data_IF_205920533364
#
_entry.id   IF_205920533364
#
_cell.length_a   1.000
_cell.length_b   1.000
_cell.length_c   1.000
_cell.angle_alpha   90.00
_cell.angle_beta   90.00
_cell.angle_gamma   90.00
#
_symmetry.space_group_name_H-M   'P 1'
#
loop_
_entity.id
_entity.type
_entity.pdbx_description
1 polymer ?
#
# COMPACT_ATOMS: atom_id res chain seq x y z
N UNK A 1 26.63 4.26 25.71
CA UNK A 1 26.72 4.83 24.19
C UNK A 1 27.54 5.13 23.50
N UNK A 2 27.80 4.80 23.01
CA UNK A 2 29.29 5.05 21.47
C UNK A 2 28.24 6.04 20.25
N UNK A 3 29.02 7.00 20.47
CA UNK A 3 28.80 7.74 19.16
C UNK A 3 29.47 7.25 17.68
N UNK A 4 28.53 7.02 17.04
CA UNK A 4 28.79 6.50 15.18
C UNK A 4 29.29 7.71 14.21
N UNK A 5 28.02 8.67 14.28
CA UNK A 5 28.00 9.20 13.02
C UNK A 5 27.18 10.46 13.56
N UNK A 6 27.03 11.68 12.89
CA UNK A 6 26.30 12.41 12.57
C UNK A 6 25.26 12.87 11.68
N UNK A 7 24.17 12.51 12.03
CA UNK A 7 22.79 12.29 11.37
C UNK A 7 22.05 13.78 10.98
N UNK A 8 22.51 14.46 11.90
CA UNK A 8 22.15 16.15 11.46
C UNK A 8 22.26 16.80 12.88
N UNK A 9 22.25 18.16 12.14
CA UNK A 9 22.64 19.34 13.09
C UNK A 9 21.51 20.21 12.99
N UNK A 10 20.80 20.44 13.90
CA UNK A 10 19.74 21.39 13.68
C UNK A 10 19.77 23.03 14.59
N UNK A 11 18.68 23.54 14.98
CA UNK A 11 18.55 24.79 15.69
C UNK A 11 18.62 24.36 17.01
N UNK A 12 17.85 23.19 17.67
CA UNK A 12 17.52 22.99 18.96
C UNK A 12 18.70 21.67 19.53
N UNK A 13 19.28 21.12 18.52
CA UNK A 13 19.88 19.77 18.95
C UNK A 13 20.67 19.44 17.61
N UNK A 14 21.45 18.54 17.71
CA UNK A 14 22.44 17.62 17.00
C UNK A 14 21.66 16.12 16.89
N UNK A 15 21.59 15.60 16.21
CA UNK A 15 21.13 14.21 15.87
C UNK A 15 22.35 13.34 15.53
N UNK A 16 22.42 12.22 16.04
CA UNK A 16 23.63 11.44 15.94
C UNK A 16 23.24 9.83 16.43
N UNK A 17 23.92 8.86 15.17
CA UNK A 17 23.78 7.67 15.03
C UNK A 17 24.71 7.40 16.27
N UNK A 18 24.40 6.77 17.09
CA UNK A 18 24.58 6.01 18.38
C UNK A 18 24.44 4.44 18.44
N UNK A 19 25.29 3.88 19.53
CA UNK A 19 25.13 2.37 19.59
C UNK A 19 25.05 2.08 21.07
N UNK A 20 23.51 1.49 21.13
CA UNK A 20 23.07 1.27 22.91
C UNK A 20 22.87 -0.17 22.91
N UNK A 21 23.72 -0.81 23.86
CA UNK A 21 23.97 -2.25 23.78
C UNK A 21 24.57 -2.71 22.26
N UNK A 22 23.66 -3.68 21.71
CA UNK A 22 23.47 -4.55 20.77
C UNK A 22 22.59 -3.56 19.79
N UNK A 23 22.32 -2.65 20.29
CA UNK A 23 21.09 -1.72 18.98
C UNK A 23 21.59 -0.41 18.54
N UNK A 24 20.79 -0.03 16.95
CA UNK A 24 21.56 1.42 16.83
C UNK A 24 20.39 2.24 16.71
N UNK A 25 20.74 3.16 17.27
CA UNK A 25 19.66 4.41 17.96
C UNK A 25 19.57 5.69 17.16
N UNK A 26 18.88 6.54 16.93
CA UNK A 26 18.89 7.49 17.12
C UNK A 26 19.00 8.43 18.37
N UNK A 27 20.38 9.67 18.39
CA UNK A 27 20.52 10.07 20.01
C UNK A 27 20.35 12.11 19.51
N UNK A 28 19.40 12.13 19.71
CA UNK A 28 19.31 13.66 19.80
C UNK A 28 19.84 14.42 21.16
N UNK A 29 21.12 15.19 20.86
CA UNK A 29 21.55 15.82 21.86
C UNK A 29 21.10 17.66 21.74
N UNK A 30 20.32 18.11 23.03
CA UNK A 30 20.41 19.67 22.82
C UNK A 30 21.67 20.41 23.15
N UNK A 31 21.76 21.26 22.34
CA UNK A 31 22.49 22.38 21.91
C UNK A 31 22.67 23.06 23.39
N UNK A 32 23.98 23.56 23.57
CA UNK A 32 24.37 24.80 24.77
C UNK A 32 23.54 25.99 24.59
N UNK A 33 23.90 26.56 23.27
CA UNK A 33 22.79 28.11 23.29
C UNK A 33 21.85 27.54 22.49
N UNK A 34 20.99 26.41 22.60
CA UNK A 34 19.90 25.96 22.70
C UNK A 34 19.03 27.01 23.00
N UNK A 35 17.47 27.53 22.62
CA UNK A 35 16.38 28.56 23.29
C UNK A 35 15.38 27.69 24.21
N UNK A 36 15.89 26.06 23.65
CA UNK A 36 14.90 24.70 24.94
C UNK A 36 15.95 24.95 25.87
N UNK A 37 14.67 24.84 27.23
CA UNK A 37 15.40 24.20 28.27
C UNK A 37 15.59 22.98 28.51
N UNK A 38 14.79 22.11 27.66
CA UNK A 38 15.41 20.80 27.90
C UNK A 38 14.20 20.27 26.67
N UNK A 39 14.76 18.71 26.56
CA UNK A 39 14.10 17.80 25.71
C UNK A 39 12.69 17.10 26.24
N UNK A 40 11.92 17.39 27.33
CA UNK A 40 11.35 17.15 27.82
C UNK A 40 9.94 17.03 26.57
N UNK A 41 9.70 18.38 26.58
CA UNK A 41 8.37 18.59 25.42
C UNK A 41 8.46 17.82 24.44
N UNK A 42 9.25 17.66 23.62
CA UNK A 42 10.06 16.72 22.60
C UNK A 42 9.21 15.14 22.65
N UNK A 43 10.02 14.64 23.86
CA UNK A 43 9.75 13.38 24.10
C UNK A 43 8.05 13.32 24.58
N UNK A 44 7.56 14.29 24.91
CA UNK A 44 6.18 13.83 25.54
C UNK A 44 5.04 13.84 24.04
N UNK A 45 5.09 14.61 22.88
CA UNK A 45 4.69 14.61 22.01
C UNK A 45 5.36 13.74 20.70
N UNK A 46 6.62 13.20 21.30
CA UNK A 46 7.03 11.60 20.56
C UNK A 46 6.25 10.72 21.18
N UNK A 47 6.24 10.73 22.35
CA UNK A 47 5.50 9.31 23.27
C UNK A 47 3.74 9.46 22.49
N UNK A 48 2.72 10.92 22.40
CA UNK A 48 1.91 10.98 22.14
C UNK A 48 1.59 10.18 20.37
N UNK A 49 2.45 10.72 19.19
CA UNK A 49 2.60 10.38 18.10
C UNK A 49 2.65 8.51 17.86
N UNK A 50 3.06 8.05 18.58
CA UNK A 50 3.36 6.09 18.93
C UNK A 50 2.04 5.62 19.32
N UNK A 51 1.73 6.08 20.04
CA UNK A 51 0.09 5.95 20.57
C UNK A 51 -0.53 5.43 19.33
N UNK A 52 0.06 6.23 17.81
CA UNK A 52 -0.70 6.03 16.31
C UNK A 52 0.00 5.65 15.63
N UNK A 53 1.67 4.98 15.86
CA UNK A 53 2.23 4.28 15.36
C UNK A 53 3.03 5.50 14.46
N UNK A 54 2.83 6.96 14.97
CA UNK A 54 3.70 7.83 13.64
C UNK A 54 5.09 8.28 14.47
N UNK A 55 5.88 8.65 13.59
CA UNK A 55 7.06 9.08 14.13
C UNK A 55 8.17 7.75 14.47
N UNK A 56 9.76 8.08 15.00
CA UNK A 56 10.35 7.31 15.79
C UNK A 56 9.97 6.67 16.92
N UNK A 57 9.94 5.25 17.50
CA UNK A 57 9.66 5.14 18.56
C UNK A 57 10.39 5.62 19.27
N UNK A 58 10.13 6.03 20.46
CA UNK A 58 10.45 7.05 21.72
C UNK A 58 11.33 5.71 22.66
N UNK A 59 12.61 5.68 23.28
CA UNK A 59 13.22 5.07 23.97
C UNK A 59 13.26 5.46 25.34
N UNK A 60 13.88 6.63 25.44
CA UNK A 60 14.91 6.96 26.83
C UNK A 60 14.47 8.63 26.50
N UNK A 61 14.40 9.62 27.54
CA UNK A 61 14.82 10.99 27.24
C UNK A 61 15.49 11.38 28.86
N UNK A 62 16.41 12.33 28.84
CA UNK A 62 16.54 13.39 29.77
C UNK A 62 16.29 14.42 29.73
N UNK A 63 16.74 15.38 30.34
CA UNK A 63 16.99 16.64 30.29
C UNK A 63 17.34 17.42 28.93
N UNK A 64 18.89 16.82 28.50
CA UNK A 64 19.54 17.47 27.37
C UNK A 64 19.79 16.36 26.39
N UNK A 65 18.86 15.00 26.56
CA UNK A 65 19.03 13.88 25.53
C UNK A 65 17.52 13.21 25.20
N UNK A 66 17.27 12.77 24.19
CA UNK A 66 16.12 12.38 23.28
C UNK A 66 16.85 11.04 22.92
N UNK A 67 16.49 9.60 23.01
CA UNK A 67 16.85 8.74 22.25
C UNK A 67 15.66 8.01 21.59
N UNK A 68 16.07 7.68 20.44
CA UNK A 68 14.78 6.98 19.65
C UNK A 68 15.02 6.46 18.54
N UNK A 69 14.56 5.62 18.10
CA UNK A 69 14.72 4.56 16.71
C UNK A 69 15.18 5.27 15.78
N UNK A 70 16.31 4.36 15.53
CA UNK A 70 16.88 5.05 14.05
C UNK A 70 16.54 4.76 12.96
N UNK A 71 15.90 5.49 12.36
CA UNK A 71 15.14 5.17 10.89
C UNK A 71 15.79 5.17 9.68
N UNK A 72 16.46 3.46 9.22
CA UNK A 72 17.31 3.71 7.77
C UNK A 72 16.61 3.92 7.14
N UNK A 73 17.42 4.89 5.69
CA UNK A 73 16.42 5.62 4.89
C UNK A 73 17.33 6.82 4.65
N UNK A 74 16.38 8.00 3.65
CA UNK A 74 17.34 8.46 3.12
C UNK A 74 15.54 9.58 3.36
N UNK A 75 16.31 10.83 3.04
CA UNK A 75 15.27 12.13 2.88
C UNK A 75 14.40 11.76 1.87
N UNK A 76 12.91 12.34 2.12
CA UNK A 76 12.11 12.36 0.64
C UNK A 76 12.52 13.01 -0.39
N UNK A 77 13.43 14.18 -0.15
CA UNK A 77 13.68 14.91 -1.27
C UNK A 77 15.07 14.05 -2.46
N UNK A 78 15.83 13.45 -1.25
CA UNK A 78 16.91 12.80 -2.21
C UNK A 78 16.27 11.31 -2.46
N UNK A 79 15.60 10.73 -2.05
CA UNK A 79 15.12 9.36 -2.43
C UNK A 79 14.29 9.67 -3.88
N UNK A 80 13.31 10.81 -3.21
CA UNK A 80 12.56 11.39 -5.28
C UNK A 80 13.51 11.65 -6.09
N UNK A 81 14.78 12.06 -6.14
CA UNK A 81 16.03 12.73 -7.11
C UNK A 81 16.06 11.21 -7.95
N UNK A 82 16.15 10.22 -6.76
CA UNK A 82 16.87 9.29 -8.04
C UNK A 82 15.90 8.47 -9.10
N UNK A 83 17.04 8.44 -10.47
CA UNK A 83 16.32 7.93 -11.58
C UNK A 83 15.63 6.35 -11.41
N UNK A 84 16.27 5.62 -10.89
CA UNK A 84 15.48 3.97 -10.76
C UNK A 84 13.86 4.54 -9.29
N UNK A 85 14.04 5.09 -9.14
CA UNK A 85 12.57 5.49 -8.35
C UNK A 85 11.19 5.65 -9.20
N UNK A 86 10.64 4.71 -8.96
CA UNK A 86 9.29 4.61 -10.28
C UNK A 86 7.70 5.39 -10.00
N UNK A 87 7.30 5.51 -10.83
CA UNK A 87 6.49 6.60 -10.37
C UNK A 87 4.61 5.66 -9.77
N UNK A 88 4.86 4.54 -9.17
CA UNK A 88 4.14 3.88 -8.58
C UNK A 88 4.84 3.73 -6.71
N UNK A 89 6.20 3.79 -6.43
CA UNK A 89 6.64 4.03 -5.58
C UNK A 89 6.30 5.77 -4.84
N UNK A 90 6.40 5.93 -5.86
CA UNK A 90 6.39 7.42 -5.45
C UNK A 90 4.37 7.99 -4.76
N UNK A 91 3.74 7.17 -5.52
CA UNK A 91 2.54 7.71 -5.44
C UNK A 91 2.24 6.58 -3.83
N UNK A 92 2.66 5.54 -3.81
CA UNK A 92 2.35 4.40 -2.57
C UNK A 92 3.18 5.48 -1.22
N UNK A 93 4.84 6.08 -1.47
CA UNK A 93 5.15 6.76 -0.77
C UNK A 93 4.30 8.20 -0.41
N UNK A 94 4.13 9.02 -1.16
CA UNK A 94 3.06 10.19 -1.20
C UNK A 94 1.49 9.73 -0.17
N UNK A 95 1.12 8.32 -0.71
CA UNK A 95 -0.40 8.37 0.29
C UNK A 95 0.03 7.91 1.55
N UNK A 96 1.68 6.98 2.24
CA UNK A 96 1.39 6.96 3.30
C UNK A 96 1.71 8.13 3.84
N UNK A 97 2.76 9.15 3.62
CA UNK A 97 2.82 10.36 4.47
C UNK A 97 1.60 11.17 4.70
N UNK A 98 0.96 11.38 3.67
CA UNK A 98 -0.58 12.29 3.87
C UNK A 98 -0.93 11.23 5.08
N UNK A 99 -1.25 9.98 5.08
CA UNK A 99 -1.96 9.51 6.08
C UNK A 99 -1.38 8.85 7.17
N UNK A 100 -0.11 9.47 7.10
CA UNK A 100 0.60 9.55 8.54
C UNK A 100 0.17 11.50 9.11
N UNK A 101 0.19 12.08 8.40
CA UNK A 101 -0.68 13.31 8.53
C UNK A 101 -1.57 13.57 9.05
N UNK A 102 -2.72 12.59 8.27
CA UNK A 102 -4.23 12.77 8.42
C UNK A 102 -4.01 12.33 10.25
N UNK A 103 -3.42 11.10 10.66
CA UNK A 103 -3.24 10.37 11.44
C UNK A 103 -3.15 11.64 12.70
N UNK A 104 -2.12 12.38 12.71
CA UNK A 104 -1.69 13.59 13.46
C UNK A 104 -3.05 14.71 13.73
N UNK A 105 -3.54 15.38 12.32
CA UNK A 105 -4.87 15.90 12.23
C UNK A 105 -6.09 15.04 13.05
N UNK A 106 -5.93 14.02 13.42
CA UNK A 106 -7.26 13.17 13.77
C UNK A 106 -7.16 13.23 15.34
N UNK A 107 -5.97 13.10 15.47
CA UNK A 107 -5.46 13.60 17.50
C UNK A 107 -5.21 14.68 18.03
N UNK A 108 -5.39 15.85 16.82
CA UNK A 108 -5.27 17.01 17.54
C UNK A 108 -3.81 17.33 17.42
N UNK A 109 -2.93 17.12 16.75
CA UNK A 109 -1.74 17.10 17.19
C UNK A 109 -1.25 18.02 15.74
N UNK A 110 -0.55 18.99 15.55
CA UNK A 110 0.05 19.92 14.47
C UNK A 110 1.57 19.63 14.65
N UNK A 111 2.19 19.34 13.52
CA UNK A 111 3.57 19.18 13.31
C UNK A 111 4.37 20.77 13.35
N UNK A 112 3.83 21.43 13.03
CA UNK A 112 4.10 22.82 12.45
C UNK A 112 5.41 23.09 11.44
N UNK A 113 5.74 22.21 10.99
CA UNK A 113 6.89 22.35 9.91
C UNK A 113 7.10 21.11 8.74
N UNK A 114 5.48 20.87 8.29
CA UNK A 114 5.55 19.64 7.10
C UNK A 114 5.09 20.47 6.07
N UNK A 115 5.08 21.99 6.19
CA UNK A 115 5.40 22.76 4.55
C UNK A 115 6.48 22.40 4.45
N UNK A 116 7.72 21.78 4.87
CA UNK A 116 8.91 22.39 4.57
C UNK A 116 9.24 20.26 4.89
N UNK A 117 8.20 19.74 4.09
CA UNK A 117 8.53 18.13 4.28
C UNK A 117 9.36 17.82 3.74
N UNK A 118 10.40 18.16 2.54
CA UNK A 118 11.48 17.37 2.20
C UNK A 118 13.05 17.34 3.34
N UNK A 119 12.33 17.80 4.17
CA UNK A 119 13.43 18.06 5.94
C UNK A 119 12.72 16.95 6.55
N UNK A 120 11.55 16.49 7.32
CA UNK A 120 10.96 15.93 7.88
C UNK A 120 10.57 14.54 7.75
N UNK A 121 10.78 13.54 6.26
CA UNK A 121 10.64 12.67 6.09
C UNK A 121 11.36 11.96 5.61
N UNK A 122 11.29 10.53 6.27
CA UNK A 122 12.74 9.72 5.87
C UNK A 122 11.87 8.50 4.79
N UNK A 123 12.48 8.58 4.08
CA UNK A 123 11.66 7.23 2.72
C UNK A 123 13.07 5.74 3.23
N UNK A 124 12.20 5.46 4.27
CA UNK A 124 12.83 3.56 4.17
C UNK A 124 12.63 2.65 3.59
N UNK A 125 13.65 1.42 3.73
CA UNK A 125 12.80 0.05 2.72
C UNK A 125 11.79 -0.55 3.37
N UNK A 126 11.05 -0.22 4.14
CA UNK A 126 9.88 -0.91 4.90
C UNK A 126 8.99 -0.09 5.24
N UNK A 127 9.14 0.80 5.63
CA UNK A 127 8.29 2.42 5.95
C UNK A 127 8.76 3.63 5.56
N UNK A 128 8.02 4.53 5.87
CA UNK A 128 8.11 6.00 5.35
C UNK A 128 8.15 6.42 6.99
N UNK A 129 8.20 7.86 7.33
CA UNK A 129 8.51 8.19 8.57
C UNK A 129 8.63 9.72 8.68
N UNK A 130 7.65 10.32 9.47
CA UNK A 130 7.47 11.69 10.02
C UNK A 130 8.66 12.52 11.28
N UNK A 131 9.86 13.13 11.11
CA UNK A 131 10.72 12.51 11.87
C UNK A 131 10.56 14.04 12.32
N UNK A 132 11.10 15.00 13.64
CA UNK A 132 11.55 15.77 14.12
C UNK A 132 10.40 16.48 15.10
N UNK A 133 9.67 16.06 16.35
CA UNK A 133 8.49 16.49 16.70
C UNK A 133 8.43 17.63 17.80
N UNK A 134 10.04 18.77 17.59
CA UNK A 134 10.15 19.96 18.29
C UNK A 134 8.92 20.78 18.54
N UNK A 135 9.11 21.15 16.94
CA UNK A 135 7.25 22.29 16.69
C UNK A 135 6.40 21.85 16.60
N UNK A 136 5.90 20.47 17.04
CA UNK A 136 4.89 20.26 17.38
C UNK A 136 3.77 20.88 18.56
N UNK A 137 2.93 20.44 18.62
CA UNK A 137 1.62 21.75 19.42
C UNK A 137 0.60 20.76 19.50
N UNK A 138 -0.18 20.81 20.74
CA UNK A 138 -1.69 20.10 20.48
C UNK A 138 -2.47 21.21 20.95
N UNK A 139 -1.93 22.38 21.21
CA UNK A 139 -2.52 23.98 21.40
C UNK A 139 -3.05 24.83 20.09
N UNK A 140 -2.28 24.09 18.88
CA UNK A 140 -3.01 24.93 17.48
C UNK A 140 -4.06 23.97 16.81
N UNK A 141 -4.22 24.54 15.62
CA UNK A 141 -5.50 23.75 15.18
C UNK A 141 -4.54 23.16 13.95
N UNK A 142 -4.52 21.58 13.76
CA UNK A 142 -3.77 20.88 12.85
C UNK A 142 -4.59 21.62 11.43
N UNK A 143 -3.39 21.12 10.83
CA UNK A 143 -3.06 21.58 9.38
C UNK A 143 -1.90 20.47 8.34
N UNK A 144 -1.74 19.44 9.26
CA UNK A 144 -0.76 18.65 8.54
C UNK A 144 -0.68 18.10 7.12
N UNK A 145 -1.79 17.52 7.03
CA UNK A 145 -2.64 17.11 5.52
C UNK A 145 -2.71 18.20 4.74
N UNK A 146 -3.11 19.45 4.57
CA UNK A 146 -2.81 20.55 3.85
C UNK A 146 -1.49 20.53 3.44
N UNK A 147 -0.88 21.10 4.96
CA UNK A 147 0.06 21.94 4.64
C UNK A 147 1.37 20.83 3.66
N UNK A 148 1.04 19.46 3.94
CA UNK A 148 2.14 18.47 3.35
C UNK A 148 1.68 18.52 1.56
N UNK A 149 -0.05 18.29 1.91
CA UNK A 149 -0.36 18.28 0.18
C UNK A 149 0.50 19.56 -0.28
N UNK A 150 0.03 20.58 0.07
CA UNK A 150 0.90 22.09 -0.60
C UNK A 150 2.53 21.93 -1.14
N UNK A 151 3.32 21.64 0.05
CA UNK A 151 4.79 21.38 -0.33
C UNK A 151 4.58 20.50 -1.04
N UNK A 152 3.96 19.11 -0.82
CA UNK A 152 4.53 18.06 -1.90
C UNK A 152 4.29 18.21 -3.23
N UNK A 153 3.25 19.13 -3.49
CA UNK A 153 2.75 18.90 -5.08
C UNK A 153 2.39 20.29 -5.40
N UNK A 154 2.57 21.22 -5.12
CA UNK A 154 2.88 22.78 -5.61
C UNK A 154 3.96 23.65 -5.46
N UNK A 155 4.41 24.05 -3.88
CA UNK A 155 5.30 25.09 -3.60
C UNK A 155 7.03 24.69 -3.82
N UNK A 156 7.05 23.44 -3.59
CA UNK A 156 8.74 23.24 -3.15
C UNK A 156 9.44 22.58 -4.26
N UNK A 157 11.06 22.41 -3.87
CA UNK A 157 11.62 21.86 -4.75
C UNK A 157 11.46 20.56 -5.15
N UNK A 158 10.88 19.62 -3.84
CA UNK A 158 10.38 18.26 -3.91
C UNK A 158 9.11 18.46 -4.51
N UNK A 159 8.38 18.86 -5.21
CA UNK A 159 6.84 19.53 -6.29
C UNK A 159 7.40 19.11 -7.27
N UNK A 160 8.32 20.01 -7.99
CA UNK A 160 9.04 20.06 -9.09
C UNK A 160 9.95 18.66 -9.63
N UNK A 161 10.43 17.83 -8.65
CA UNK A 161 10.83 16.29 -8.79
C UNK A 161 9.26 15.47 -8.96
N UNK A 162 8.82 15.88 -8.31
CA UNK A 162 7.04 14.65 -8.32
C UNK A 162 6.74 15.02 -9.45
N UNK A 163 6.17 16.28 -9.63
CA UNK A 163 6.04 16.31 -11.31
C UNK A 163 6.25 16.07 -12.08
N UNK A 164 7.50 15.69 -12.70
CA UNK A 164 8.55 15.43 -13.81
C UNK A 164 8.61 13.67 -13.69
N UNK A 165 7.61 13.37 -12.37
CA UNK A 165 8.04 11.68 -12.32
C UNK A 165 6.36 10.91 -12.20
N UNK A 166 5.13 11.91 -12.06
CA UNK A 166 4.12 11.55 -11.80
C UNK A 166 3.46 12.41 -12.24
N UNK A 167 2.35 12.23 -13.15
CA UNK A 167 1.19 12.98 -13.74
C UNK A 167 0.12 13.35 -12.44
N UNK A 168 -0.14 14.63 -12.24
CA UNK A 168 -0.93 15.21 -10.80
C UNK A 168 -1.87 16.06 -11.63
N UNK A 169 -3.17 16.36 -10.81
CA UNK A 169 -4.58 17.50 -11.20
C UNK A 169 -3.78 18.61 -11.47
N UNK A 170 -4.69 19.16 -11.72
CA UNK A 170 -4.58 20.70 -12.13
C UNK A 170 -4.17 21.31 -10.24
N UNK A 171 -3.70 22.39 -10.17
CA UNK A 171 -2.83 23.29 -9.06
C UNK A 171 -4.25 23.65 -8.17
N UNK A 172 -5.48 23.84 -9.07
CA UNK A 172 -6.72 24.89 -8.39
C UNK A 172 -7.75 22.97 -7.82
N UNK A 173 -7.16 21.99 -9.03
CA UNK A 173 -8.02 21.04 -7.99
C UNK A 173 -7.46 20.52 -6.51
N UNK A 174 -6.12 20.42 -6.92
CA UNK A 174 -5.44 20.40 -5.66
C UNK A 174 -5.76 20.89 -4.38
N UNK A 175 -5.55 22.77 -4.51
CA UNK A 175 -6.39 23.21 -3.48
C UNK A 175 -8.03 23.15 -3.12
N UNK A 176 -8.43 23.01 -4.19
CA UNK A 176 -10.25 22.90 -3.58
C UNK A 176 -9.87 21.41 -2.90
N UNK A 177 -9.29 20.73 -3.02
CA UNK A 177 -9.36 19.16 -2.38
C UNK A 177 -9.31 19.35 -0.91
N UNK A 178 -8.12 20.20 -0.62
CA UNK A 178 -7.26 20.75 0.63
C UNK A 178 -8.24 21.52 1.50
N UNK A 179 -9.27 22.51 0.97
CA UNK A 179 -9.75 23.48 1.30
C UNK A 179 -11.14 22.94 1.91
N UNK A 180 -12.13 21.85 1.04
CA UNK A 180 -13.03 20.79 2.20
C UNK A 180 -12.42 20.01 3.07
N UNK A 181 -11.10 19.33 3.20
CA UNK A 181 -10.24 19.13 4.08
C UNK A 181 -10.24 19.92 5.18
N UNK A 182 -9.85 21.20 5.22
CA UNK A 182 -9.59 22.26 5.68
C UNK A 182 -10.50 22.40 7.04
N UNK A 183 -11.87 22.79 5.98
CA UNK A 183 -13.36 22.54 6.57
C UNK A 183 -13.70 22.11 6.91
N UNK A 184 -13.85 20.88 6.77
CA UNK A 184 -14.04 19.25 7.79
C UNK A 184 -13.01 18.43 7.67
N UNK A 185 -12.33 18.03 8.48
CA UNK A 185 -11.35 17.00 8.28
C UNK A 185 -11.91 16.00 8.78
N UNK A 186 -12.74 15.31 7.60
CA UNK A 186 -13.15 14.11 7.95
C UNK A 186 -12.31 12.86 7.11
N UNK A 187 -12.43 11.38 7.60
CA UNK A 187 -11.81 10.40 6.65
C UNK A 187 -12.53 10.62 5.28
N UNK A 188 -13.71 10.90 4.92
CA UNK A 188 -14.09 11.32 3.12
C UNK A 188 -13.32 11.99 2.74
N UNK A 189 -13.28 13.17 3.45
CA UNK A 189 -12.55 14.22 2.58
C UNK A 189 -11.08 14.14 2.66
N UNK A 190 -10.60 13.29 3.33
CA UNK A 190 -9.12 13.16 2.96
C UNK A 190 -8.96 12.03 1.95
N UNK A 191 -10.00 10.98 2.15
CA UNK A 191 -9.96 9.86 1.06
C UNK A 191 -10.34 10.67 -0.60
N UNK A 192 -11.10 11.71 -0.40
CA UNK A 192 -11.41 12.69 -1.69
C UNK A 192 -9.77 13.23 -2.28
N UNK A 193 -8.89 13.71 -1.14
CA UNK A 193 -7.76 13.83 -1.56
C UNK A 193 -6.83 13.20 -2.18
N UNK A 194 -6.66 11.93 -1.55
CA UNK A 194 -5.76 10.75 -2.02
C UNK A 194 -6.16 9.99 -3.56
N UNK A 195 -7.94 10.12 -4.06
CA UNK A 195 -8.45 9.54 -4.93
C UNK A 195 -8.29 10.49 -5.77
N UNK A 196 -8.81 11.84 -5.59
CA UNK A 196 -8.39 13.26 -6.46
C UNK A 196 -6.95 13.52 -6.97
N UNK A 197 -6.12 12.83 -6.19
CA UNK A 197 -5.01 13.45 -6.47
C UNK A 197 -3.96 11.79 -7.30
N UNK A 198 -4.89 11.23 -7.41
CA UNK A 198 -4.39 9.31 -7.81
C UNK A 198 -3.40 8.79 -7.17
N UNK A 199 -3.07 9.22 -5.79
CA UNK A 199 -2.10 8.20 -5.09
C UNK A 199 -2.23 6.96 -4.84
N UNK A 200 -3.93 6.93 -4.64
CA UNK A 200 -3.97 5.30 -4.66
C UNK A 200 -3.09 4.44 -5.55
N UNK A 201 -2.70 3.70 -4.96
CA UNK A 201 -2.24 2.46 -6.05
C UNK A 201 -3.03 1.93 -6.58
N UNK A 202 -3.87 1.55 -7.46
CA UNK A 202 -4.89 1.30 -8.39
C UNK A 202 -5.10 -0.66 -7.59
N UNK A 203 -5.19 -0.93 -6.43
CA UNK A 203 -5.72 -1.83 -5.84
C UNK A 203 -7.53 -1.61 -5.83
N UNK A 204 -7.91 -2.32 -6.57
CA UNK A 204 -9.73 -2.09 -6.42
C UNK A 204 -10.09 -2.38 -5.37
N UNK A 205 -9.62 -2.52 -4.01
CA UNK A 205 -9.91 -3.40 -3.26
C UNK A 205 -9.30 -1.81 -2.17
N UNK A 206 -8.73 -0.59 -2.32
CA UNK A 206 -8.12 0.08 -1.61
C UNK A 206 -8.92 0.74 -0.41
N UNK A 207 -10.29 1.00 -0.96
CA UNK A 207 -11.24 1.11 0.11
C UNK A 207 -11.84 0.67 0.95
N UNK A 208 -12.08 -0.77 0.66
CA UNK A 208 -11.88 -1.82 1.58
C UNK A 208 -11.17 -2.40 2.65
N UNK A 209 -9.91 -2.24 1.83
CA UNK A 209 -8.59 -2.07 2.72
C UNK A 209 -8.14 -0.76 4.21
N UNK A 210 -9.21 0.56 3.70
CA UNK A 210 -8.77 1.24 4.52
C UNK A 210 -9.77 1.37 5.02
N UNK A 211 -10.92 0.77 5.35
CA UNK A 211 -11.90 0.83 6.36
C UNK A 211 -11.38 -0.66 7.48
N UNK A 212 -10.41 -1.38 6.91
CA UNK A 212 -9.80 -2.46 8.04
C UNK A 212 -8.40 -1.43 8.66
N UNK A 213 -8.29 -0.67 8.32
CA UNK A 213 -6.94 0.29 9.28
C UNK A 213 -7.56 0.64 10.54
N UNK A 214 -9.26 0.58 10.38
CA UNK A 214 -9.24 1.47 11.41
C UNK A 214 -10.10 -0.09 12.68
N UNK A 215 -9.48 -0.79 12.23
CA UNK A 215 -9.48 -2.11 13.62
C UNK A 215 -8.09 -2.02 14.10
N UNK A 216 -7.41 -1.89 15.48
CA UNK A 216 -6.77 -2.01 16.38
C UNK A 216 -6.13 -3.41 16.19
N UNK A 217 -6.48 -4.26 15.95
CA UNK A 217 -6.02 -5.59 15.95
C UNK A 217 -5.87 -5.98 14.05
N UNK A 218 -6.27 -6.04 13.19
CA UNK A 218 -6.27 -5.63 11.74
C UNK A 218 -5.20 -4.98 11.42
N UNK A 219 -4.85 -3.66 12.03
CA UNK A 219 -3.73 -2.43 11.20
C UNK A 219 -2.48 -2.71 11.70
N UNK A 220 -1.73 -3.70 12.77
CA UNK A 220 -0.60 -3.99 12.24
C UNK A 220 -0.15 -5.24 11.22
N UNK A 221 -1.27 -6.02 11.49
CA UNK A 221 -1.20 -6.94 10.33
C UNK A 221 -1.15 -6.58 8.76
N UNK A 222 -2.24 -5.89 8.40
CA UNK A 222 -1.91 -5.26 7.10
C UNK A 222 -1.01 -4.16 7.18
N UNK A 223 -0.17 -3.27 7.90
CA UNK A 223 1.11 -2.90 7.97
C UNK A 223 2.43 -3.69 7.51
N UNK A 224 2.55 -4.86 8.21
CA UNK A 224 3.46 -6.04 8.30
C UNK A 224 2.91 -6.72 6.63
N UNK A 225 1.85 -7.10 5.95
CA UNK A 225 1.98 -7.87 5.11
C UNK A 225 1.71 -6.98 3.74
N UNK A 226 1.36 -5.25 3.83
CA UNK A 226 1.22 -4.35 2.90
C UNK A 226 0.06 -4.49 1.85
N UNK A 227 -0.07 -3.79 0.92
CA UNK A 227 -1.16 -3.34 -0.14
C UNK A 227 -1.46 -4.84 -0.43
N UNK A 228 -2.73 -4.84 -0.35
CA UNK A 228 -3.74 -5.77 -1.28
C UNK A 228 -3.25 -5.91 -2.63
N UNK A 229 -2.67 -7.08 -2.75
CA UNK A 229 -1.79 -7.24 -4.43
C UNK A 229 -2.65 -8.41 -5.11
N UNK A 230 -4.13 -8.74 -4.75
CA UNK A 230 -5.17 -9.48 -5.51
C UNK A 230 -4.90 -9.54 -6.85
N UNK A 231 -4.59 -10.51 -7.54
CA UNK A 231 -4.56 -10.33 -9.06
C UNK A 231 -5.84 -10.75 -9.56
N UNK A 232 -6.41 -9.93 -10.27
CA UNK A 232 -7.70 -9.92 -10.94
C UNK A 232 -7.87 -10.05 -12.61
N UNK A 233 -8.11 -11.22 -12.75
CA UNK A 233 -8.45 -11.54 -14.49
C UNK A 233 -9.66 -11.31 -14.71
N UNK A 234 -9.50 -10.62 -15.75
CA UNK A 234 -10.70 -10.14 -16.68
C UNK A 234 -11.02 -11.38 -17.66
N UNK A 235 -10.47 -12.37 -17.84
CA UNK A 235 -10.65 -13.31 -18.47
C UNK A 235 -11.10 -14.56 -18.15
N UNK A 236 -12.42 -14.83 -18.05
CA UNK A 236 -13.57 -15.59 -17.43
C UNK A 236 -13.27 -16.95 -17.21
N UNK A 237 -12.62 -17.50 -18.97
CA UNK A 237 -11.99 -18.95 -19.16
C UNK A 237 -10.51 -19.30 -18.58
N UNK A 238 -9.66 -17.92 -18.42
CA UNK A 238 -8.55 -18.48 -17.34
C UNK A 238 -8.86 -18.60 -16.26
N UNK A 239 -9.45 -17.91 -15.71
CA UNK A 239 -10.25 -17.81 -14.17
C UNK A 239 -10.89 -19.24 -13.79
N UNK A 240 -11.70 -19.76 -14.90
CA UNK A 240 -11.87 -20.83 -14.29
C UNK A 240 -11.16 -22.24 -14.29
N UNK A 241 -10.15 -22.09 -15.86
CA UNK A 241 -9.11 -22.93 -15.61
C UNK A 241 -8.09 -23.30 -14.69
N UNK A 242 -7.48 -22.03 -14.42
CA UNK A 242 -6.67 -21.60 -13.22
C UNK A 242 -7.35 -22.48 -11.66
N UNK A 243 -8.36 -21.97 -11.27
CA UNK A 243 -9.40 -22.68 -10.63
C UNK A 243 -9.24 -24.37 -10.59
N UNK A 244 -9.77 -24.48 -11.71
CA UNK A 244 -9.65 -26.30 -11.95
C UNK A 244 -8.19 -26.85 -11.51
N UNK A 245 -7.10 -25.88 -11.73
CA UNK A 245 -5.91 -26.88 -11.78
C UNK A 245 -5.77 -26.12 -10.15
N UNK A 246 -5.78 -25.26 -9.71
CA UNK A 246 -5.90 -25.29 -8.33
C UNK A 246 -6.61 -26.69 -7.20
N UNK A 247 -7.62 -26.90 -7.60
CA UNK A 247 -8.21 -28.01 -6.42
C UNK A 247 -7.69 -28.31 -6.18
N UNK A 248 -7.48 -28.47 -4.18
CA UNK A 248 -6.88 -29.81 -3.46
C UNK A 248 -5.61 -29.86 -3.39
N UNK A 249 -4.83 -28.97 -4.27
CA UNK A 249 -3.54 -28.78 -4.23
C UNK A 249 -2.84 -27.17 -3.33
N UNK A 250 -1.75 -27.44 -3.04
CA UNK A 250 -1.01 -26.14 -2.34
C UNK A 250 -0.37 -25.63 -3.00
N UNK A 251 -0.30 -24.18 -2.85
CA UNK A 251 -0.51 -23.04 -3.95
C UNK A 251 1.36 -23.02 -4.25
N UNK A 252 1.91 -23.55 -4.05
CA UNK A 252 3.08 -23.78 -4.67
C UNK A 252 3.47 -24.83 -6.17
N UNK A 253 2.44 -26.11 -5.45
CA UNK A 253 1.96 -26.96 -6.80
C UNK A 253 1.42 -26.42 -7.72
N UNK A 254 0.43 -25.91 -7.32
CA UNK A 254 -0.22 -25.62 -8.28
C UNK A 254 0.47 -24.08 -9.37
N UNK A 255 0.92 -23.26 -8.50
CA UNK A 255 1.59 -22.42 -9.59
C UNK A 255 2.44 -23.14 -10.35
N UNK A 256 3.54 -24.26 -9.94
CA UNK A 256 4.59 -24.93 -10.88
C UNK A 256 3.22 -26.06 -12.21
N UNK A 257 2.72 -26.43 -11.32
CA UNK A 257 1.66 -26.62 -12.74
C UNK A 257 1.43 -25.97 -13.96
N UNK A 258 0.58 -24.97 -13.09
CA UNK A 258 -0.01 -23.75 -14.24
C UNK A 258 1.10 -23.38 -14.65
N UNK A 259 2.55 -22.71 -14.51
CA UNK A 259 4.00 -22.04 -15.41
C UNK A 259 4.43 -23.31 -16.40
N UNK A 260 3.89 -24.47 -15.82
CA UNK A 260 4.33 -25.52 -16.84
C UNK A 260 2.91 -25.84 -18.20
N UNK A 261 2.04 -25.79 -17.36
CA UNK A 261 0.76 -25.69 -18.77
C UNK A 261 1.15 -24.49 -19.67
N UNK A 262 1.34 -23.01 -18.88
CA UNK A 262 1.47 -22.14 -19.77
C UNK A 262 2.38 -22.08 -20.94
N UNK A 263 3.95 -22.82 -20.39
CA UNK A 263 4.92 -23.23 -21.20
C UNK A 263 4.56 -23.63 -22.62
N UNK A 264 3.10 -25.01 -22.39
CA UNK A 264 3.06 -24.38 -23.73
C UNK A 264 2.65 -23.99 -24.85
N UNK A 265 2.49 -22.80 -24.61
CA UNK A 265 1.48 -21.75 -24.96
C UNK A 265 2.21 -20.25 -25.00
N UNK A 266 2.24 -20.15 -26.13
CA UNK A 266 2.71 -18.51 -25.99
C UNK A 266 1.97 -17.44 -24.93
N UNK A 267 0.89 -17.59 -24.91
CA UNK A 267 -0.45 -16.61 -24.08
C UNK A 267 -0.83 -17.71 -23.77
N UNK A 268 -2.15 -17.28 -22.36
CA UNK A 268 -2.85 -18.09 -22.17
C UNK A 268 -4.02 -18.71 -23.32
N UNK A 269 -3.99 -20.21 -23.75
CA UNK A 269 -4.73 -20.94 -23.91
C UNK A 269 -6.19 -20.08 -24.80
N UNK A 270 -6.29 -20.78 -25.70
CA UNK A 270 -7.75 -20.22 -26.36
C UNK A 270 -8.81 -21.99 -26.08
N UNK A 271 -9.70 -22.15 -25.57
CA UNK A 271 -10.37 -23.38 -25.93
C UNK A 271 -10.20 -24.26 -26.60
N UNK A 272 -9.95 -23.71 -28.02
CA UNK A 272 -9.91 -24.77 -29.02
C UNK A 272 -8.25 -24.96 -29.49
N UNK A 273 -7.10 -24.36 -28.64
CA UNK A 273 -5.91 -24.70 -28.50
C UNK A 273 -5.77 -25.73 -27.25
N UNK A 274 -6.56 -25.55 -26.52
CA UNK A 274 -6.85 -26.32 -25.41
C UNK A 274 -7.24 -28.08 -25.84
N UNK A 275 -8.51 -27.77 -26.76
CA UNK A 275 -8.78 -29.02 -26.70
C UNK A 275 -7.95 -29.90 -28.17
N UNK A 276 -7.07 -29.08 -28.82
CA UNK A 276 -6.22 -29.49 -30.14
C UNK A 276 -4.78 -30.25 -29.30
N UNK A 277 -4.55 -29.61 -27.54
CA UNK A 277 -3.51 -30.50 -27.29
C UNK A 277 -3.82 -31.84 -26.70
N UNK A 278 -3.01 -32.64 -26.71
CA UNK A 278 -3.35 -34.41 -26.61
C UNK A 278 -3.06 -34.41 -24.71
N UNK A 279 -3.83 -35.14 -24.67
CA UNK A 279 -3.64 -35.31 -23.08
C UNK A 279 -2.27 -35.33 -22.10
N UNK A 280 -1.59 -36.60 -23.26
CA UNK A 280 -0.37 -37.05 -22.93
C UNK A 280 0.52 -35.39 -22.46
N UNK A 281 0.40 -34.36 -22.93
CA UNK A 281 0.94 -33.24 -23.08
C UNK A 281 0.44 -32.41 -21.64
N UNK A 282 -0.85 -32.62 -21.95
CA UNK A 282 -1.19 -31.89 -20.60
C UNK A 282 -1.06 -32.48 -19.32
N UNK A 283 -0.78 -34.03 -19.25
CA UNK A 283 -0.69 -35.02 -18.32
C UNK A 283 0.95 -34.76 -17.95
N UNK A 284 1.94 -34.10 -18.77
CA UNK A 284 3.12 -34.11 -18.76
C UNK A 284 3.67 -32.59 -17.86
N UNK A 285 2.73 -32.32 -18.02
CA UNK A 285 2.59 -30.85 -16.89
C UNK A 285 2.14 -31.14 -14.98
N UNK A 286 2.01 -31.76 -15.17
CA UNK A 286 1.10 -32.30 -13.86
C UNK A 286 -0.28 -31.91 -13.69
N UNK A 287 -0.95 -32.19 -14.72
CA UNK A 287 -2.41 -32.01 -14.43
C UNK A 287 -2.64 -33.23 -14.55
N UNK A 288 -3.66 -33.48 -13.14
CA UNK A 288 -4.72 -35.01 -13.07
C UNK A 288 -5.46 -35.19 -14.48
N UNK A 289 -5.43 -36.21 -14.82
CA UNK A 289 -6.70 -36.51 -15.90
C UNK A 289 -8.17 -36.37 -15.68
N UNK A 290 -8.23 -36.11 -14.51
CA UNK A 290 -9.56 -36.00 -13.91
C UNK A 290 -9.72 -34.60 -14.44
N UNK A 291 -8.68 -33.69 -14.07
CA UNK A 291 -8.78 -31.88 -14.19
C UNK A 291 -8.69 -31.78 -15.72
N UNK A 292 -8.48 -33.11 -16.59
CA UNK A 292 -7.95 -32.27 -18.36
C UNK A 292 -9.39 -32.57 -18.69
N UNK A 293 -10.38 -33.56 -18.23
CA UNK A 293 -11.10 -33.82 -18.56
C UNK A 293 -12.31 -32.45 -18.47
N UNK A 294 -12.23 -31.96 -16.98
CA UNK A 294 -12.75 -30.73 -16.84
C UNK A 294 -12.47 -29.30 -17.59
N UNK A 295 -10.83 -29.49 -17.90
CA UNK A 295 -10.69 -28.39 -18.50
C UNK A 295 -10.92 -28.37 -19.96
N UNK A 296 -10.76 -29.51 -21.15
CA UNK A 296 -11.68 -29.79 -22.04
C UNK A 296 -12.81 -30.04 -22.39
N UNK A 297 -13.77 -30.34 -20.90
CA UNK A 297 -15.16 -30.52 -21.37
C UNK A 297 -15.52 -28.93 -21.00
N UNK A 298 -15.29 -27.88 -20.26
CA UNK A 298 -15.05 -26.63 -20.54
C UNK A 298 -14.89 -26.21 -21.47
N UNK A 299 -13.96 -26.03 -21.91
CA UNK A 299 -13.31 -25.78 -23.30
C UNK A 299 -14.43 -26.19 -24.01
N UNK A 300 -14.89 -27.34 -24.55
CA UNK A 300 -16.16 -27.80 -25.82
C UNK A 300 -17.24 -27.19 -25.52
N UNK A 301 -17.88 -26.97 -24.25
CA UNK A 301 -19.01 -26.05 -24.02
C UNK A 301 -19.31 -24.71 -25.04
N UNK A 302 -17.44 -23.96 -24.43
CA UNK A 302 -17.87 -22.62 -25.09
C UNK A 302 -17.59 -22.51 -26.12
N UNK A 303 -17.12 -23.17 -26.85
CA UNK A 303 -16.42 -23.57 -28.45
C UNK A 303 -17.96 -23.89 -29.00
N UNK A 304 -19.43 -24.82 -28.09
CA UNK A 304 -20.26 -25.02 -28.64
C UNK A 304 -21.76 -23.67 -28.72
N UNK A 305 -20.34 -22.68 -27.83
CA UNK A 305 -21.62 -21.36 -27.35
C UNK A 305 -22.83 -21.97 -26.23
N UNK A 306 -22.16 -23.08 -25.76
CA UNK A 306 -23.92 -23.52 -24.07
C UNK A 306 -23.14 -22.45 -23.08
N UNK A 307 -22.27 -21.58 -23.16
CA UNK A 307 -21.98 -21.07 -22.14
C UNK A 307 -21.39 -19.71 -22.58
N UNK A 308 -22.34 -18.73 -22.19
CA UNK A 308 -21.79 -17.06 -22.66
C UNK A 308 -21.18 -16.29 -21.72
N UNK A 309 -20.55 -16.30 -20.87
CA UNK A 309 -19.67 -15.42 -20.18
C UNK A 309 -20.66 -13.87 -19.83
N UNK A 310 -20.89 -13.55 -21.03
CA UNK A 310 -21.43 -12.16 -20.86
C UNK A 310 -23.06 -11.88 -20.75
N UNK A 311 -23.22 -13.25 -20.84
CA UNK A 311 -24.61 -13.22 -20.40
C UNK A 311 -24.57 -13.36 -18.96
N UNK A 312 -23.67 -15.07 -18.27
CA UNK A 312 -23.31 -14.96 -16.94
C UNK A 312 -23.26 -13.70 -16.18
N UNK A 313 -22.13 -12.84 -16.89
CA UNK A 313 -21.48 -11.94 -16.06
C UNK A 313 -22.50 -11.18 -15.34
N UNK A 314 -24.38 -10.68 -16.30
CA UNK A 314 -24.95 -10.05 -15.79
C UNK A 314 -26.36 -10.09 -14.78
N UNK A 315 -26.26 -11.53 -14.63
CA UNK A 315 -26.57 -12.33 -13.48
C UNK A 315 -26.50 -12.21 -12.31
N UNK A 316 -27.21 -12.08 -11.23
CA UNK A 316 -27.35 -12.21 -9.72
C UNK A 316 -26.38 -13.33 -9.23
N UNK A 317 -25.86 -13.36 -8.07
CA UNK A 317 -24.53 -14.05 -7.66
C UNK A 317 -24.94 -15.74 -7.27
N UNK A 318 -25.91 -15.29 -7.05
CA UNK A 318 -27.03 -16.58 -6.56
C UNK A 318 -27.07 -18.04 -8.18
N UNK A 319 -27.74 -17.12 -9.35
CA UNK A 319 -27.53 -17.30 -10.36
C UNK A 319 -26.61 -17.76 -11.44
N UNK A 320 -25.50 -17.16 -10.86
CA UNK A 320 -24.10 -16.84 -11.61
C UNK A 320 -23.01 -18.50 -10.99
N UNK A 321 -23.87 -18.79 -9.73
CA UNK A 321 -23.21 -19.74 -9.11
C UNK A 321 -23.96 -21.01 -9.19
N UNK A 322 -25.17 -21.07 -9.72
CA UNK A 322 -26.19 -22.03 -10.20
C UNK A 322 -25.46 -22.86 -11.52
N UNK A 323 -25.45 -21.11 -12.75
CA UNK A 323 -25.23 -21.54 -13.81
C UNK A 323 -23.88 -22.33 -13.85
N UNK A 324 -22.58 -21.69 -13.01
CA UNK A 324 -21.65 -22.63 -13.26
C UNK A 324 -21.62 -23.88 -12.71
N UNK A 325 -22.42 -23.91 -11.64
CA UNK A 325 -21.57 -25.50 -10.75
C UNK A 325 -22.54 -26.45 -11.64
N UNK A 326 -23.47 -26.30 -12.87
CA UNK A 326 -23.90 -26.69 -13.91
C UNK A 326 -23.27 -27.69 -15.12
N UNK A 327 -21.59 -26.39 -14.78
CA UNK A 327 -20.17 -27.16 -15.55
C UNK A 327 -19.60 -28.34 -14.62
N UNK A 328 -19.34 -29.43 -15.35
CA UNK A 328 -18.80 -30.31 -14.77
C UNK A 328 -17.35 -30.20 -14.22
N UNK A 329 -17.09 -30.48 -12.93
CA UNK A 329 -15.18 -29.70 -12.14
C UNK A 329 -15.82 -28.60 -11.87
N UNK A 330 -16.72 -27.76 -11.99
CA UNK A 330 -16.91 -26.84 -11.06
C UNK A 330 -17.99 -26.82 -10.16
N UNK A 331 -17.78 -26.39 -8.74
CA UNK A 331 -18.42 -26.39 -7.46
C UNK A 331 -18.53 -24.87 -7.01
N UNK A 332 -19.52 -24.81 -6.03
CA UNK A 332 -19.64 -24.16 -5.64
C UNK A 332 -18.16 -23.14 -4.80
N UNK A 333 -17.38 -23.45 -4.65
CA UNK A 333 -15.93 -22.82 -4.10
C UNK A 333 -15.60 -22.09 -5.49
N UNK A 334 -15.45 -22.90 -6.52
CA UNK A 334 -15.00 -22.34 -7.75
C UNK A 334 -15.82 -21.32 -8.48
N UNK A 335 -16.82 -21.58 -8.41
CA UNK A 335 -18.29 -20.45 -8.57
C UNK A 335 -17.75 -19.06 -8.14
N UNK A 336 -17.98 -18.98 -6.95
CA UNK A 336 -17.04 -18.25 -5.62
C UNK A 336 -15.85 -17.37 -6.23
N UNK A 337 -14.74 -18.11 -6.50
CA UNK A 337 -13.75 -17.47 -7.26
C UNK A 337 -13.77 -16.85 -8.04
N UNK A 338 -14.69 -17.36 -8.92
CA UNK A 338 -14.92 -16.59 -10.38
C UNK A 338 -15.76 -15.56 -10.06
N UNK A 339 -16.41 -15.23 -8.97
CA UNK A 339 -17.20 -13.98 -8.57
C UNK A 339 -16.13 -12.98 -8.13
N UNK A 340 -15.04 -13.76 -7.82
CA UNK A 340 -14.52 -12.35 -6.45
C UNK A 340 -13.03 -12.37 -7.68
N UNK A 341 -12.51 -13.05 -8.42
CA UNK A 341 -11.56 -12.79 -9.05
C UNK A 341 -11.74 -12.51 -10.20
N UNK A 342 -12.56 -12.70 -10.77
CA UNK A 342 -13.39 -12.10 -12.50
C UNK A 342 -14.06 -11.03 -12.82
N UNK A 343 -15.28 -11.50 -11.90
CA UNK A 343 -16.27 -10.60 -11.56
C UNK A 343 -16.42 -9.40 -10.74
N UNK A 344 -15.12 -9.90 -9.78
CA UNK A 344 -15.37 -8.80 -8.61
C UNK A 344 -16.40 -8.14 -7.79
N UNK A 345 -17.27 -9.40 -7.60
CA UNK A 345 -18.32 -9.04 -6.52
C UNK A 345 -17.98 -8.83 -5.66
N UNK A 346 -18.90 -8.04 -4.63
CA UNK A 346 -18.02 -7.90 -3.24
C UNK A 346 -19.37 -8.45 -2.26
N UNK A 347 -20.08 -8.78 -2.28
CA UNK A 347 -21.39 -9.73 -2.16
C UNK A 347 -21.18 -10.91 -2.12
#
# INVERSE_FOLDING_TARGET
IEKCQILGKGYVGMVVLAKKDKNVVALKIRRIDSPRKNMTNEAKLLKIVNRIDVGPKFIKNSKNFLIMEYIEGEKIIDWAKKPETKSEEIRLVLNNVLRECYLLDSIGLDHGELSTIDKHVIVGKNKNTIIDFESSSTKRKPSNVTGATQAILIGTGLAKIIQKKIKLPTKLKIINLTREYKKNPTVKNFENITIGLKLQISGKYEKEVSSLYLDKKLEPLIKKIGPCTMRITKNSYQTLVEAIIYQQLSEASATAITKRFLKLYKKFPTPEQVMSTSDKKLKDTGISGTKINYIKGLSKQIIKKEIDFRKISKLKNEQIIEELTKIKGIGNWTAQIYLMFCLQRKD
#
